data_IF_200036703977
#
_entry.id   IF_200036703977
#
_cell.length_a   1.000
_cell.length_b   1.000
_cell.length_c   1.000
_cell.angle_alpha   90.00
_cell.angle_beta   90.00
_cell.angle_gamma   90.00
#
_symmetry.space_group_name_H-M   'P 1'
#
loop_
_entity.id
_entity.type
_entity.pdbx_description
1 polymer ?
#
# COMPACT_ATOMS: atom_id res chain seq x y z
N UNK A 1 -31.81 -9.05 -1.80
CA UNK A 1 -30.41 -9.04 -3.00
C UNK A 1 -29.45 -8.80 -2.14
N UNK A 2 -28.67 -10.13 -1.72
CA UNK A 2 -28.03 -10.33 -0.81
C UNK A 2 -26.27 -10.07 -1.65
N UNK A 3 -25.88 -9.19 -1.23
CA UNK A 3 -24.40 -9.05 -1.84
C UNK A 3 -24.16 -10.22 -1.97
N UNK A 4 -23.69 -11.16 -2.65
CA UNK A 4 -23.05 -12.53 -2.61
C UNK A 4 -22.07 -11.80 -3.24
N UNK A 5 -20.57 -12.05 -2.49
CA UNK A 5 -19.76 -12.01 -2.72
C UNK A 5 -18.72 -11.46 -3.50
N UNK A 6 -18.86 -10.20 -3.92
CA UNK A 6 -17.50 -9.57 -4.43
C UNK A 6 -16.12 -9.79 -4.76
N UNK A 7 -16.20 -11.19 -4.60
CA UNK A 7 -14.66 -11.82 -4.44
C UNK A 7 -14.33 -10.97 -5.35
N UNK A 8 -12.92 -10.55 -4.67
CA UNK A 8 -11.73 -9.66 -5.32
C UNK A 8 -10.66 -10.77 -5.46
N UNK A 9 -11.00 -11.77 -6.23
CA UNK A 9 -10.13 -12.72 -6.74
C UNK A 9 -9.66 -11.97 -8.53
N UNK A 10 -8.42 -10.74 -8.04
CA UNK A 10 -7.68 -10.48 -8.78
C UNK A 10 -7.77 -9.43 -9.93
N UNK A 11 -8.52 -8.12 -9.13
CA UNK A 11 -7.90 -7.16 -9.79
C UNK A 11 -6.15 -7.14 -9.33
N UNK A 12 -5.67 -6.99 -10.67
CA UNK A 12 -4.08 -6.62 -10.65
C UNK A 12 -4.27 -5.62 -9.93
N UNK A 13 -3.44 -5.31 -8.95
CA UNK A 13 -3.40 -3.98 -7.82
C UNK A 13 -2.26 -3.30 -9.42
N UNK A 14 -2.53 -1.80 -9.64
CA UNK A 14 -2.18 -1.26 -10.10
C UNK A 14 -1.59 -0.20 -9.59
N UNK A 15 -0.26 -0.12 -9.86
CA UNK A 15 1.20 0.40 -9.11
C UNK A 15 1.49 1.55 -10.08
N UNK A 16 1.44 1.21 -11.07
CA UNK A 16 2.38 2.08 -11.95
C UNK A 16 3.68 2.30 -12.16
N UNK A 17 4.64 3.10 -12.08
CA UNK A 17 6.09 3.22 -11.74
C UNK A 17 6.37 2.51 -10.28
N UNK A 18 5.92 2.59 -9.71
CA UNK A 18 5.69 1.69 -8.31
C UNK A 18 5.90 0.18 -8.36
N UNK A 19 5.41 -0.79 -9.24
CA UNK A 19 4.95 -2.05 -9.76
C UNK A 19 6.57 -2.92 -9.12
N UNK A 20 7.59 -2.76 -10.21
CA UNK A 20 8.98 -3.27 -10.21
C UNK A 20 9.10 -2.56 -8.46
N UNK A 21 9.48 -1.83 -7.87
CA UNK A 21 9.57 -1.25 -6.77
C UNK A 21 9.15 -2.31 -5.48
N UNK A 22 7.82 -2.83 -5.45
CA UNK A 22 6.60 -3.48 -4.76
C UNK A 22 7.18 -5.14 -4.98
N UNK A 23 6.99 -5.34 -6.56
CA UNK A 23 7.83 -6.88 -6.77
C UNK A 23 9.14 -7.15 -5.66
N UNK A 24 10.13 -6.01 -5.77
CA UNK A 24 11.55 -5.71 -5.25
C UNK A 24 11.88 -5.92 -4.30
N UNK A 25 11.21 -4.97 -3.49
CA UNK A 25 11.62 -4.67 -1.99
C UNK A 25 11.35 -5.28 -1.00
N UNK A 26 10.55 -6.74 -1.24
CA UNK A 26 10.53 -7.65 0.07
C UNK A 26 12.10 -8.58 -0.69
N UNK A 27 12.15 -8.99 -1.03
CA UNK A 27 13.73 -9.97 -1.86
C UNK A 27 14.87 -9.22 -0.99
N UNK A 28 15.03 -7.77 -1.48
CA UNK A 28 16.39 -6.81 -1.45
C UNK A 28 16.05 -6.76 0.50
N UNK A 29 15.06 -6.40 0.94
CA UNK A 29 14.88 -5.83 2.45
C UNK A 29 15.33 -7.99 2.88
N UNK A 30 15.03 -8.82 2.54
CA UNK A 30 15.31 -9.85 3.27
C UNK A 30 16.98 -10.59 3.22
N UNK A 31 17.39 -10.22 1.48
CA UNK A 31 19.23 -9.85 1.25
C UNK A 31 19.71 -8.85 2.35
N UNK A 32 19.22 -7.39 2.54
CA UNK A 32 20.15 -6.80 3.58
C UNK A 32 20.11 -7.78 5.41
N UNK A 33 18.82 -7.95 5.74
CA UNK A 33 18.62 -8.41 6.92
C UNK A 33 19.84 -9.28 6.89
N UNK A 34 19.84 -10.70 5.95
CA UNK A 34 20.91 -11.43 6.07
C UNK A 34 22.13 -10.68 5.94
N UNK A 35 22.68 -9.85 5.25
CA UNK A 35 23.94 -9.83 4.78
C UNK A 35 24.55 -8.68 6.09
N UNK A 36 23.23 -8.12 6.99
CA UNK A 36 24.01 -7.13 8.38
C UNK A 36 23.88 -8.26 9.02
N UNK A 37 23.21 -9.21 9.19
CA UNK A 37 23.70 -10.64 9.97
C UNK A 37 24.53 -11.15 9.73
N UNK A 38 25.00 -11.46 8.94
CA UNK A 38 26.82 -12.07 8.65
C UNK A 38 28.12 -10.90 8.95
N UNK A 39 27.98 -9.51 8.48
CA UNK A 39 28.45 -8.52 8.73
C UNK A 39 28.40 -8.67 10.20
N UNK A 40 27.57 -8.56 10.92
CA UNK A 40 27.28 -8.48 12.54
C UNK A 40 28.40 -9.61 12.89
N UNK A 41 28.53 -10.55 12.64
CA UNK A 41 28.78 -11.89 13.14
C UNK A 41 30.70 -11.69 12.76
N UNK A 42 30.53 -11.62 11.57
CA UNK A 42 31.99 -11.04 11.43
C UNK A 42 32.95 -9.86 11.86
N UNK A 43 32.19 -8.94 12.49
CA UNK A 43 32.71 -8.15 13.26
C UNK A 43 32.91 -8.07 14.89
N UNK A 44 31.63 -9.31 15.10
CA UNK A 44 31.71 -9.79 16.70
C UNK A 44 32.82 -10.48 16.56
N UNK A 45 32.93 -11.76 15.68
CA UNK A 45 34.51 -12.81 15.82
C UNK A 45 35.79 -11.71 15.73
N UNK A 46 35.77 -10.76 14.80
CA UNK A 46 37.62 -10.00 14.99
C UNK A 46 37.61 -9.27 16.39
N UNK A 47 36.08 -8.56 16.82
CA UNK A 47 36.49 -7.54 17.92
C UNK A 47 36.99 -8.94 19.29
N UNK A 48 36.83 -10.20 19.04
CA UNK A 48 37.44 -10.71 20.39
C UNK A 48 39.04 -11.41 19.96
N UNK A 49 39.61 -11.41 19.06
CA UNK A 49 40.89 -11.29 18.63
C UNK A 49 42.05 -10.42 19.12
N UNK A 50 43.29 -10.76 19.44
CA UNK A 50 43.93 -9.39 19.11
C UNK A 50 44.29 -9.00 17.89
N UNK A 51 43.83 -7.87 18.16
CA UNK A 51 43.82 -7.27 16.49
C UNK A 51 45.57 -7.46 15.83
N UNK A 52 46.56 -6.94 15.90
CA UNK A 52 47.74 -8.11 15.46
C UNK A 52 47.88 -9.33 15.11
N UNK A 53 46.85 -10.23 15.78
CA UNK A 53 46.57 -11.77 15.19
C UNK A 53 45.70 -11.44 13.93
N UNK A 54 44.73 -10.42 13.45
CA UNK A 54 43.62 -10.34 12.33
C UNK A 54 44.85 -10.76 10.69
N UNK A 55 44.43 -11.52 10.34
CA UNK A 55 45.05 -12.00 9.00
C UNK A 55 44.32 -10.94 8.17
N UNK A 56 44.98 -10.21 7.09
CA UNK A 56 44.74 -9.46 5.94
C UNK A 56 43.21 -9.47 4.89
N UNK A 57 43.36 -10.96 4.83
CA UNK A 57 42.17 -11.82 4.43
C UNK A 57 40.90 -11.94 5.26
N UNK A 58 41.21 -11.41 6.63
CA UNK A 58 39.91 -11.36 7.54
C UNK A 58 39.33 -9.60 7.20
N UNK A 59 40.12 -8.86 7.16
CA UNK A 59 39.96 -7.52 7.10
C UNK A 59 39.40 -7.51 5.62
N UNK A 60 39.83 -7.44 4.93
CA UNK A 60 39.33 -7.44 3.07
C UNK A 60 37.27 -8.43 3.49
N UNK A 61 37.81 -9.67 4.05
CA UNK A 61 36.96 -9.86 4.42
C UNK A 61 35.55 -8.80 5.30
N UNK A 62 35.45 -8.43 5.84
CA UNK A 62 35.04 -7.23 6.49
C UNK A 62 34.31 -5.98 6.25
N UNK A 63 35.69 -5.54 4.95
CA UNK A 63 35.14 -5.01 4.08
C UNK A 63 34.53 -4.97 2.94
N UNK A 64 34.55 -6.19 2.41
CA UNK A 64 33.51 -6.40 1.55
C UNK A 64 32.26 -6.31 1.96
N UNK A 65 32.15 -7.35 3.17
CA UNK A 65 30.83 -7.27 3.69
C UNK A 65 29.94 -6.06 4.19
N UNK A 66 30.61 -5.10 4.43
CA UNK A 66 30.14 -3.81 4.74
C UNK A 66 29.57 -3.14 3.35
N UNK A 67 30.53 -3.07 2.64
CA UNK A 67 30.28 -2.58 1.75
C UNK A 67 29.01 -3.10 0.61
N UNK A 68 28.52 -4.67 0.55
CA UNK A 68 27.72 -5.39 0.19
C UNK A 68 26.33 -5.06 0.85
N UNK A 69 26.77 -4.98 2.12
CA UNK A 69 25.52 -4.34 3.01
C UNK A 69 24.79 -2.66 2.81
N UNK A 70 25.84 -1.83 2.93
CA UNK A 70 25.55 -0.95 2.28
C UNK A 70 24.72 -0.64 1.47
N UNK A 71 25.29 -1.14 0.02
CA UNK A 71 24.61 -1.27 -1.21
C UNK A 71 23.35 -1.73 -1.09
N UNK A 72 23.03 -2.53 0.02
CA UNK A 72 21.45 -3.43 -0.34
C UNK A 72 20.64 -2.14 0.93
N UNK A 73 21.11 -1.76 1.87
CA UNK A 73 20.86 -0.63 2.32
C UNK A 73 20.33 0.54 1.85
N UNK A 74 20.91 1.47 1.24
CA UNK A 74 20.90 2.36 0.18
C UNK A 74 19.39 1.58 -0.90
N UNK A 75 19.72 0.41 -1.35
CA UNK A 75 18.57 0.16 -2.04
C UNK A 75 17.31 0.15 -1.63
N UNK A 76 17.22 -0.56 -0.54
CA UNK A 76 16.46 -0.82 0.25
C UNK A 76 15.63 0.33 0.78
N UNK A 77 16.24 1.67 1.17
CA UNK A 77 15.93 2.80 1.36
C UNK A 77 14.79 4.04 0.22
N UNK A 78 15.90 3.55 -0.82
CA UNK A 78 15.27 3.97 -2.45
C UNK A 78 13.39 3.56 -2.91
N UNK A 79 13.72 1.73 -2.61
CA UNK A 79 12.69 1.18 -3.12
C UNK A 79 11.42 1.65 -2.22
N UNK A 80 11.76 1.52 -0.36
CA UNK A 80 10.92 2.26 0.48
C UNK A 80 10.46 3.78 0.13
N UNK A 81 11.26 4.41 -0.38
CA UNK A 81 10.76 5.56 -0.45
C UNK A 81 9.55 5.96 -1.90
N UNK A 82 9.95 5.30 -2.95
CA UNK A 82 8.81 5.03 -3.51
C UNK A 82 7.40 4.11 -2.88
N UNK A 83 7.54 3.12 -2.60
CA UNK A 83 6.58 2.58 -1.96
C UNK A 83 5.75 3.78 -1.12
N UNK A 84 6.66 4.54 0.04
CA UNK A 84 6.32 4.96 0.86
C UNK A 84 5.38 6.19 -0.11
N UNK A 85 5.71 6.83 -1.16
CA UNK A 85 5.17 7.75 -1.84
C UNK A 85 4.03 7.47 -2.42
N UNK A 86 3.77 6.04 -3.08
CA UNK A 86 3.09 5.39 -3.85
C UNK A 86 1.78 5.36 -2.90
N UNK A 87 1.79 4.89 -1.26
CA UNK A 87 1.03 4.82 -0.22
C UNK A 87 0.21 5.97 -0.01
N UNK A 88 0.70 7.01 0.26
CA UNK A 88 0.57 8.34 0.35
C UNK A 88 -0.29 9.10 -0.67
N UNK A 89 -0.05 8.56 -2.03
CA UNK A 89 -0.82 8.94 -3.08
C UNK A 89 -2.48 8.27 -3.00
N UNK A 90 -2.14 6.78 -2.85
CA UNK A 90 -3.47 6.36 -2.94
C UNK A 90 -4.36 6.60 -1.73
N UNK A 91 -4.00 6.76 -0.36
CA UNK A 91 -4.46 7.14 1.04
C UNK A 91 -4.86 8.81 0.39
N UNK A 92 -4.69 9.97 0.09
CA UNK A 92 -4.95 11.23 -0.64
C UNK A 92 -6.46 10.68 -1.90
N UNK A 93 -6.04 9.86 -2.77
CA UNK A 93 -7.46 9.38 -4.09
C UNK A 93 -8.16 9.37 -2.91
N UNK A 94 -8.04 7.68 -1.94
CA UNK A 94 -9.09 7.43 -1.18
C UNK A 94 -9.86 8.59 -0.33
N UNK A 95 -9.08 9.55 0.64
CA UNK A 95 -10.07 10.97 1.00
C UNK A 95 -10.69 11.63 -0.22
N UNK A 96 -10.10 12.07 -1.16
CA UNK A 96 -10.62 12.41 -2.34
C UNK A 96 -12.47 11.65 -2.20
N UNK A 97 -11.97 10.17 -3.20
CA UNK A 97 -12.85 9.43 -2.88
C UNK A 97 -14.05 9.34 -1.85
N UNK A 98 -13.62 9.48 -0.97
CA UNK A 98 -14.71 9.30 0.53
C UNK A 98 -15.31 10.85 0.46
N UNK A 99 -14.67 12.04 0.14
CA UNK A 99 -15.78 13.29 0.39
C UNK A 99 -16.38 13.15 -1.19
N UNK A 100 -16.26 12.75 -1.88
CA UNK A 100 -17.23 12.75 -2.91
C UNK A 100 -18.66 11.61 -2.62
N UNK A 101 -18.11 10.59 -2.31
CA UNK A 101 -19.35 9.68 -1.78
C UNK A 101 -20.08 10.28 -0.45
N UNK A 102 -19.59 11.31 -0.05
CA UNK A 102 -19.82 11.88 1.32
C UNK A 102 -21.34 12.71 0.33
N UNK A 103 -21.13 12.82 -0.43
CA UNK A 103 -22.42 13.93 -1.29
C UNK A 103 -23.33 12.66 -1.84
N UNK A 104 -23.66 11.49 -1.75
CA UNK A 104 -24.37 10.40 -2.10
C UNK A 104 -24.64 9.61 -0.80
N UNK A 105 -24.30 9.52 -0.29
CA UNK A 105 -24.94 9.03 1.27
C UNK A 105 -26.03 8.42 0.94
N UNK A 106 -27.15 9.31 1.14
CA UNK A 106 -28.27 8.94 0.41
C UNK A 106 -29.19 7.98 -0.19
N UNK A 107 -27.92 7.05 -1.02
CA UNK A 107 -27.90 6.62 -1.97
C UNK A 107 -27.61 4.76 -1.68
N UNK A 108 -26.59 4.96 -0.68
CA UNK A 108 -25.51 4.13 -0.04
C UNK A 108 -25.86 3.36 1.74
N UNK A 109 -25.85 1.90 1.77
CA UNK A 109 -26.07 1.68 3.26
C UNK A 109 -25.21 1.94 4.00
N UNK A 110 -25.57 2.39 4.99
CA UNK A 110 -23.95 2.39 6.14
C UNK A 110 -22.96 1.71 6.07
N UNK A 111 -23.40 0.19 6.89
CA UNK A 111 -22.39 -0.64 6.97
C UNK A 111 -21.52 -0.57 5.70
N UNK A 112 -21.86 -0.40 4.37
CA UNK A 112 -21.14 -0.15 3.34
C UNK A 112 -20.05 0.82 3.27
N UNK A 113 -20.47 2.24 3.68
CA UNK A 113 -19.72 2.97 4.17
C UNK A 113 -18.51 3.02 5.20
N UNK A 114 -18.98 2.02 6.32
CA UNK A 114 -18.68 1.75 7.65
C UNK A 114 -17.48 1.17 6.93
N UNK A 115 -17.46 -0.22 6.12
CA UNK A 115 -16.54 -0.74 5.58
C UNK A 115 -15.26 -0.03 5.05
N UNK A 116 -15.52 0.65 3.97
CA UNK A 116 -14.33 1.49 3.35
C UNK A 116 -14.00 2.29 3.61
N UNK A 117 -14.23 2.92 5.07
CA UNK A 117 -13.51 3.74 5.69
C UNK A 117 -12.75 2.97 6.50
N UNK A 118 -12.84 1.76 7.13
CA UNK A 118 -11.89 0.48 8.17
C UNK A 118 -10.84 0.45 7.04
N UNK A 119 -11.18 0.11 6.25
CA UNK A 119 -9.92 -0.08 5.23
C UNK A 119 -8.86 0.63 4.99
N UNK A 120 -9.72 1.70 4.82
CA UNK A 120 -8.56 3.05 4.44
C UNK A 120 -7.99 4.09 5.83
N UNK A 121 -8.73 3.87 6.88
CA UNK A 121 -7.94 4.05 8.49
C UNK A 121 -7.05 2.73 8.73
N UNK A 122 -7.17 1.63 8.33
CA UNK A 122 -6.18 0.40 8.36
C UNK A 122 -5.01 0.70 7.56
N UNK A 123 -5.22 1.60 6.50
CA UNK A 123 -3.89 1.52 5.44
C UNK A 123 -2.78 2.88 6.14
N UNK A 124 -3.82 4.00 6.66
CA UNK A 124 -3.05 5.10 6.92
C UNK A 124 -2.02 4.36 8.46
N UNK A 125 -2.97 3.98 9.25
CA UNK A 125 -2.21 2.91 10.39
C UNK A 125 -1.19 2.39 9.80
N UNK A 126 -0.99 1.42 9.09
CA UNK A 126 0.24 0.70 8.41
C UNK A 126 1.15 1.96 7.57
N UNK A 127 0.61 2.63 7.57
CA UNK A 127 1.85 3.39 6.86
C UNK A 127 2.65 4.60 7.73
N UNK A 128 1.79 4.82 9.08
CA UNK A 128 2.57 5.52 10.69
C UNK A 128 3.12 4.36 10.86
N UNK A 129 2.80 3.31 10.96
CA UNK A 129 3.95 2.22 11.64
C UNK A 129 5.07 1.89 10.76
N UNK A 130 5.02 2.20 9.50
CA UNK A 130 6.07 1.83 8.65
C UNK A 130 5.95 0.50 7.61
N UNK A 131 4.68 0.00 8.03
CA UNK A 131 4.13 -1.46 7.19
C UNK A 131 4.06 -1.12 6.08
N UNK A 132 4.72 -0.39 5.13
CA UNK A 132 4.25 -0.44 3.63
C UNK A 132 3.69 -0.84 2.95
N UNK A 133 4.21 -2.56 2.58
CA UNK A 133 3.60 -3.08 2.04
C UNK A 133 1.91 -3.29 2.30
N UNK A 134 1.43 -3.65 3.38
CA UNK A 134 0.34 -3.46 4.21
C UNK A 134 -0.31 -2.60 3.78
N UNK A 135 -0.05 -0.97 4.15
CA UNK A 135 -0.53 0.11 3.41
C UNK A 135 -0.89 0.14 2.42
N UNK A 136 -0.04 -0.49 0.93
CA UNK A 136 -0.29 -0.08 -0.05
C UNK A 136 -1.82 -0.88 0.02
N UNK A 137 -1.55 -2.54 0.26
CA UNK A 137 -2.55 -3.15 -0.28
C UNK A 137 -3.61 -2.58 0.67
N UNK A 138 -3.96 -2.26 1.41
CA UNK A 138 -5.08 -1.45 2.34
C UNK A 138 -6.11 -0.55 1.55
N UNK A 139 -4.90 0.15 1.27
CA UNK A 139 -4.80 1.78 0.60
C UNK A 139 -5.91 1.00 -0.92
N UNK A 140 -4.87 0.08 -1.76
CA UNK A 140 -6.04 -0.37 -3.11
C UNK A 140 -7.23 -0.76 -2.71
N UNK A 141 -7.14 -1.61 -1.35
CA UNK A 141 -8.84 -2.14 -1.33
C UNK A 141 -9.81 -0.88 -1.23
N UNK A 142 -9.50 -0.14 -0.03
CA UNK A 142 -10.38 1.10 0.07
C UNK A 142 -10.67 1.70 -1.21
N UNK A 143 -9.64 2.06 -2.12
CA UNK A 143 -9.95 2.59 -3.48
C UNK A 143 -10.84 2.29 -4.51
N UNK A 144 -11.06 0.59 -3.89
CA UNK A 144 -11.58 -0.37 -5.18
C UNK A 144 -13.40 -0.48 -4.43
N UNK A 145 -13.18 -0.13 -3.27
CA UNK A 145 -14.41 -0.57 -2.21
C UNK A 145 -15.20 1.13 -2.87
N UNK A 146 -14.52 1.88 -2.22
CA UNK A 146 -14.99 3.52 -2.59
C UNK A 146 -15.06 3.42 -4.26
N UNK A 147 -14.10 3.48 -5.04
CA UNK A 147 -15.08 3.46 -6.43
C UNK A 147 -16.16 2.72 -6.78
N UNK A 148 -16.64 1.41 -6.59
CA UNK A 148 -17.43 0.71 -6.07
C UNK A 148 -19.20 1.17 -5.89
N UNK A 149 -18.79 1.85 -4.76
CA UNK A 149 -19.57 2.61 -3.88
C UNK A 149 -20.46 3.52 -4.55
N UNK A 150 -19.31 4.75 -5.07
CA UNK A 150 -19.49 6.05 -6.06
C UNK A 150 -20.30 5.60 -7.20
N UNK A 151 -20.09 4.51 -7.74
CA UNK A 151 -20.50 4.13 -9.28
C UNK A 151 -21.92 3.72 -8.43
N UNK A 152 -22.17 3.06 -7.96
CA UNK A 152 -23.49 2.45 -7.49
C UNK A 152 -24.47 3.88 -6.61
N UNK A 153 -23.99 4.77 -5.90
CA UNK A 153 -24.35 5.88 -5.51
C UNK A 153 -24.89 6.82 -6.59
N UNK A 154 -24.16 6.83 -7.80
CA UNK A 154 -24.27 7.82 -8.79
C UNK A 154 -25.26 7.27 -9.46
N UNK A 155 -25.08 6.21 -10.22
CA UNK A 155 -26.34 5.14 -10.96
C UNK A 155 -27.72 5.45 -9.95
N UNK A 156 -28.27 5.44 -9.01
CA UNK A 156 -29.27 5.46 -8.33
C UNK A 156 -29.70 6.92 -7.98
N UNK A 157 -28.99 7.57 -7.96
CA UNK A 157 -28.80 9.25 -7.95
C UNK A 157 -29.35 9.44 -9.44
N UNK A 158 -28.67 9.40 -10.79
CA UNK A 158 -29.58 9.52 -12.41
C UNK A 158 -30.92 8.86 -12.29
N UNK A 159 -31.17 7.33 -12.10
CA UNK A 159 -32.50 6.38 -11.93
C UNK A 159 -33.56 7.52 -10.82
N UNK A 160 -32.76 8.06 -10.25
CA UNK A 160 -34.23 8.93 -9.22
C UNK A 160 -34.66 9.96 -10.15
N UNK A 161 -33.51 10.51 -10.91
CA UNK A 161 -34.30 11.95 -11.58
C UNK A 161 -34.39 11.37 -13.01
N UNK A 162 -34.28 10.35 -13.38
CA UNK A 162 -34.92 10.19 -14.43
C UNK A 162 -36.51 10.02 -14.29
N UNK A 163 -36.44 8.86 -13.13
CA UNK A 163 -38.14 8.57 -12.91
C UNK A 163 -38.74 10.48 -12.64
N UNK A 164 -38.16 10.96 -11.62
CA UNK A 164 -38.80 12.27 -11.62
C UNK A 164 -38.54 13.14 -13.09
N UNK A 165 -38.20 13.13 -13.70
CA UNK A 165 -38.29 13.55 -15.11
C UNK A 165 -39.60 13.04 -16.20
N UNK A 166 -39.68 11.82 -15.85
CA UNK A 166 -40.63 10.85 -16.62
C UNK A 166 -42.21 11.28 -15.92
N UNK A 167 -41.97 11.64 -14.48
CA UNK A 167 -43.14 11.88 -13.77
C UNK A 167 -43.72 13.18 -14.36
N UNK A 168 -43.00 13.88 -14.21
CA UNK A 168 -43.02 15.46 -14.87
C UNK A 168 -43.79 15.79 -15.87
N UNK A 169 -43.08 14.85 -17.45
CA UNK A 169 -43.84 14.77 -18.47
C UNK A 169 -45.46 14.14 -18.26
N UNK A 170 -45.55 13.11 -17.52
CA UNK A 170 -46.98 12.76 -17.51
C UNK A 170 -48.01 13.30 -16.87
N UNK A 171 -47.27 14.39 -15.85
CA UNK A 171 -48.28 15.15 -15.53
C UNK A 171 -48.35 16.49 -16.46
N UNK A 172 -47.93 16.51 -17.65
CA UNK A 172 -47.96 18.04 -18.37
C UNK A 172 -48.78 17.45 -20.15
N UNK A 173 -49.27 16.11 -19.74
CA UNK A 173 -50.45 15.89 -20.57
C UNK A 173 -52.03 15.68 -20.00
#
# INVERSE_FOLDING_TARGET
>A
MELGTFIFENSEMNLGEASEAYSRYPQVRTDFDKKLLEYEGAVAALSRMNPVSIAVEQEERVDRLAEETEQLHQECKILKAVLSSKAKGMIEENTGLEKDLSCHTAFIKEDDVEFCLSLHSEAVQLLDNDEIMGAIEKACQARESFTGLLFQAKKMWIEKHLQKADEMNKESI
#
